data_IF_068604014482
#
_entry.id   IF_068604014482
#
_cell.length_a   1.000
_cell.length_b   1.000
_cell.length_c   1.000
_cell.angle_alpha   90.00
_cell.angle_beta   90.00
_cell.angle_gamma   90.00
#
_symmetry.space_group_name_H-M   'P 1'
#
loop_
_entity.id
_entity.type
_entity.pdbx_description
1 polymer ?
#
# COMPACT_ATOMS: atom_id res chain seq x y z
N UNK A 1 -15.92 9.63 -13.87
CA UNK A 1 -15.52 9.29 -13.30
C UNK A 1 -14.20 9.27 -13.23
N UNK A 2 -13.38 10.22 -12.62
CA UNK A 2 -11.73 9.99 -12.48
C UNK A 2 -11.41 9.06 -11.10
N UNK A 3 -10.42 8.75 -10.68
CA UNK A 3 -10.10 8.00 -10.22
C UNK A 3 -8.98 9.28 -8.99
N UNK A 4 -9.06 9.51 -8.28
CA UNK A 4 -8.75 10.25 -7.08
C UNK A 4 -7.93 9.68 -6.29
N UNK A 5 -6.61 9.61 -6.47
CA UNK A 5 -5.68 9.30 -5.57
C UNK A 5 -5.59 10.33 -3.65
N UNK A 6 -5.27 9.38 -3.16
CA UNK A 6 -4.53 10.00 -1.29
C UNK A 6 -3.18 9.95 -1.75
N UNK A 7 -2.88 11.24 -0.56
CA UNK A 7 -1.12 11.03 -0.39
C UNK A 7 -0.44 10.12 -0.94
N UNK A 8 0.78 10.15 -1.22
CA UNK A 8 1.89 9.35 -1.93
C UNK A 8 2.24 8.55 -0.62
N UNK A 9 2.45 8.88 0.62
CA UNK A 9 3.10 8.34 2.04
C UNK A 9 2.24 7.21 2.47
N UNK A 10 0.82 7.18 2.63
CA UNK A 10 -0.03 6.40 2.33
C UNK A 10 -0.15 5.34 1.47
N UNK A 11 -0.15 5.92 0.30
CA UNK A 11 0.49 5.01 -0.61
C UNK A 11 1.43 3.85 -0.59
N UNK A 12 2.66 4.42 -0.35
CA UNK A 12 4.03 3.78 0.12
C UNK A 12 3.42 3.17 1.24
N UNK A 13 2.64 3.26 1.95
CA UNK A 13 2.16 2.36 3.50
C UNK A 13 1.66 1.09 2.86
N UNK A 14 0.43 1.10 2.19
CA UNK A 14 0.03 0.61 2.11
C UNK A 14 0.55 -0.41 1.20
N UNK A 15 1.62 -0.23 -0.34
CA UNK A 15 2.32 -0.83 -0.71
C UNK A 15 3.15 -1.93 0.00
N UNK A 16 3.88 -1.52 0.93
CA UNK A 16 4.73 -2.29 1.76
C UNK A 16 3.58 -2.89 2.69
N UNK A 17 2.90 -2.88 2.99
CA UNK A 17 2.17 -3.56 3.74
C UNK A 17 1.64 -4.63 2.80
N UNK A 18 0.90 -4.26 1.60
CA UNK A 18 1.10 -5.47 0.30
C UNK A 18 2.19 -6.83 0.50
N UNK A 19 3.26 -5.86 0.26
CA UNK A 19 4.30 -6.54 0.01
C UNK A 19 5.37 -7.23 0.91
N UNK A 20 4.68 -7.38 2.29
CA UNK A 20 4.89 -7.79 3.59
C UNK A 20 3.54 -8.73 3.62
N UNK A 21 2.35 -8.88 3.34
CA UNK A 21 1.23 -9.94 3.23
C UNK A 21 1.64 -10.48 2.16
N UNK A 22 1.94 -10.43 0.83
CA UNK A 22 2.32 -11.57 -0.03
C UNK A 22 3.69 -11.98 0.07
N UNK A 23 4.31 -12.03 0.84
CA UNK A 23 6.17 -12.16 1.00
C UNK A 23 7.06 -12.02 0.18
N UNK A 24 6.76 -11.14 -0.92
CA UNK A 24 7.54 -10.70 -2.12
C UNK A 24 8.76 -10.03 -1.44
N UNK A 25 9.89 -10.58 -1.70
CA UNK A 25 11.37 -9.69 -1.07
C UNK A 25 12.08 -8.53 -1.68
N UNK A 26 11.80 -8.67 -3.46
CA UNK A 26 11.86 -7.25 -4.36
C UNK A 26 11.09 -6.40 -3.85
N UNK A 27 9.60 -6.63 -3.94
CA UNK A 27 8.63 -5.13 -3.40
C UNK A 27 8.78 -4.67 -2.06
N UNK A 28 9.31 -5.56 -1.22
CA UNK A 28 9.73 -4.78 0.14
C UNK A 28 11.17 -4.56 0.54
N UNK A 29 11.89 -4.67 -0.83
CA UNK A 29 13.31 -4.06 -0.64
C UNK A 29 13.06 -2.65 -1.61
N UNK A 30 12.59 -2.50 -2.39
CA UNK A 30 12.25 -1.25 -3.03
C UNK A 30 11.84 -0.07 -1.78
N UNK A 31 11.72 0.99 -2.79
CA UNK A 31 11.18 2.31 -1.70
C UNK A 31 10.86 3.53 -2.69
N UNK A 32 9.49 3.83 -2.50
CA UNK A 32 9.01 4.86 -3.41
C UNK A 32 9.57 5.82 -2.54
N UNK A 33 10.38 6.83 -3.21
CA UNK A 33 10.95 8.38 -3.16
C UNK A 33 10.03 9.40 -3.93
N UNK A 34 10.11 10.63 -2.86
CA UNK A 34 9.39 11.54 -3.04
C UNK A 34 10.16 12.29 -4.52
N UNK A 35 9.58 13.54 -4.63
CA UNK A 35 10.25 14.37 -5.34
C UNK A 35 11.70 14.48 -5.21
N UNK A 36 12.11 14.58 -3.73
CA UNK A 36 13.63 15.16 -3.38
C UNK A 36 14.48 14.13 -3.56
N UNK A 37 14.30 12.48 -3.93
CA UNK A 37 14.57 11.06 -3.68
C UNK A 37 14.28 10.60 -1.98
N UNK A 38 13.43 11.20 -1.05
CA UNK A 38 13.74 11.33 0.08
C UNK A 38 12.15 9.51 0.44
N UNK A 39 12.93 8.49 1.04
CA UNK A 39 11.77 8.14 1.15
C UNK A 39 11.15 7.97 2.24
N UNK A 40 9.80 7.46 2.78
CA UNK A 40 9.00 7.78 3.56
C UNK A 40 10.19 6.96 4.91
N UNK A 41 10.12 7.36 6.09
CA UNK A 41 10.72 7.09 7.52
C UNK A 41 10.77 6.01 7.73
N UNK A 42 12.11 5.53 8.80
CA UNK A 42 12.46 4.22 9.10
C UNK A 42 10.66 4.11 9.91
N UNK A 43 10.84 4.89 10.93
CA UNK A 43 9.87 4.69 11.76
C UNK A 43 8.11 4.26 11.48
N UNK A 44 8.03 4.98 10.41
CA UNK A 44 6.76 4.85 10.02
C UNK A 44 6.92 3.45 9.15
N UNK A 45 8.12 3.17 8.57
CA UNK A 45 7.70 1.86 7.74
C UNK A 45 7.51 0.52 9.11
N UNK A 46 8.48 0.54 9.88
CA UNK A 46 9.05 -0.16 10.84
C UNK A 46 7.36 -0.37 11.97
N UNK A 47 6.87 0.84 12.13
CA UNK A 47 5.16 0.71 12.49
C UNK A 47 4.05 -0.23 11.68
N UNK A 48 4.44 -0.15 10.27
CA UNK A 48 3.15 -0.85 9.38
C UNK A 48 2.45 -1.69 9.61
N UNK A 49 3.12 -3.41 10.80
CA UNK A 49 2.78 -4.61 10.83
C UNK A 49 2.34 -4.47 12.06
N UNK A 50 2.46 -3.14 12.98
CA UNK A 50 1.46 -3.07 14.51
C UNK A 50 0.73 -2.18 14.22
N UNK A 51 0.31 -1.35 12.84
CA UNK A 51 -0.42 -0.01 13.03
C UNK A 51 -1.47 0.43 13.97
N UNK A 52 -2.64 -0.95 13.78
CA UNK A 52 -2.95 -0.46 15.08
C UNK A 52 -2.92 -0.10 16.77
N UNK A 53 -1.86 -0.34 17.24
CA UNK A 53 -1.04 0.08 18.38
C UNK A 53 -0.19 1.11 17.76
N UNK A 54 0.45 1.52 16.62
CA UNK A 54 1.51 2.36 16.68
C UNK A 54 0.77 4.05 16.28
N UNK A 55 2.05 4.55 16.71
CA UNK A 55 1.67 6.54 16.32
C UNK A 55 1.69 6.51 15.05
N UNK A 56 0.64 6.43 14.25
CA UNK A 56 0.55 6.39 12.80
C UNK A 56 -0.54 7.52 12.87
N UNK A 57 -0.91 8.08 11.49
CA UNK A 57 -2.33 8.78 11.17
C UNK A 57 -3.33 8.00 11.30
N UNK A 58 -4.32 8.40 11.75
CA UNK A 58 -5.75 7.42 11.58
C UNK A 58 -6.17 7.46 10.01
N UNK A 59 -5.86 8.04 8.91
CA UNK A 59 -6.33 7.68 7.95
C UNK A 59 -4.86 6.54 7.35
N UNK A 60 -3.70 6.60 7.77
CA UNK A 60 -2.97 5.60 7.29
C UNK A 60 -3.58 4.42 7.92
N UNK A 61 -3.45 4.22 9.38
CA UNK A 61 -4.52 3.33 9.86
C UNK A 61 -5.78 2.53 9.16
N UNK A 62 -6.44 3.52 8.70
CA UNK A 62 -7.94 3.10 8.06
C UNK A 62 -7.57 2.41 6.75
N UNK A 63 -6.56 3.06 5.83
CA UNK A 63 -6.04 2.45 4.28
C UNK A 63 -5.65 1.12 4.81
N UNK A 64 -5.13 0.90 5.84
CA UNK A 64 -4.13 -0.42 5.87
C UNK A 64 -5.22 -0.99 6.28
N UNK A 65 -6.31 -0.78 7.68
CA UNK A 65 -7.73 -1.86 7.91
C UNK A 65 -8.30 -2.40 6.30
N UNK A 66 -8.83 -1.35 5.08
CA UNK A 66 -9.04 -1.13 4.33
C UNK A 66 -8.22 -2.05 3.32
N UNK A 67 -6.95 -2.68 3.44
CA UNK A 67 -6.11 -3.59 2.49
C UNK A 67 -5.63 -4.60 3.55
N UNK A 68 -5.92 -4.73 4.83
CA UNK A 68 -5.94 -5.94 5.22
C UNK A 68 -7.16 -6.81 5.15
N UNK A 69 -8.40 -5.75 4.96
CA UNK A 69 -9.46 -6.64 5.51
C UNK A 69 -9.89 -7.04 3.24
N UNK A 70 -9.14 -6.62 2.14
CA UNK A 70 -9.06 -6.95 0.98
C UNK A 70 -8.21 -8.33 1.02
N UNK A 71 -7.20 -7.95 1.58
CA UNK A 71 -6.26 -9.06 1.13
C UNK A 71 -6.53 -10.50 2.09
N UNK A 72 -6.98 -10.78 3.16
CA UNK A 72 -7.11 -11.95 4.17
C UNK A 72 -8.15 -11.74 4.65
N UNK A 73 -9.22 -10.78 4.58
CA UNK A 73 -10.25 -11.09 5.14
C UNK A 73 -11.89 -10.47 4.77
N UNK A 74 -12.00 -10.47 2.80
CA UNK A 74 -13.13 -9.78 2.57
C UNK A 74 -13.99 -9.32 2.80
N UNK A 75 -14.53 -10.63 3.93
CA UNK A 75 -15.69 -10.85 4.09
C UNK A 75 -16.03 -9.51 5.38
N UNK A 76 -14.95 -8.87 5.74
CA UNK A 76 -15.30 -7.41 6.65
C UNK A 76 -15.78 -6.66 6.22
N UNK A 77 -15.79 -6.78 4.56
CA UNK A 77 -16.67 -5.50 4.20
C UNK A 77 -18.05 -5.64 4.25
N UNK A 78 -18.64 -6.44 4.17
CA UNK A 78 -20.20 -6.90 4.81
C UNK A 78 -20.29 -6.22 6.19
N UNK A 79 -19.68 -6.11 7.07
CA UNK A 79 -19.64 -4.95 8.13
C UNK A 79 -19.86 -3.17 7.49
N UNK A 80 -21.21 -3.22 8.11
CA UNK A 80 -21.61 -1.63 7.73
C UNK A 80 -20.81 -0.64 8.66
N UNK A 81 -20.39 -1.20 9.85
CA UNK A 81 -19.70 0.14 10.43
C UNK A 81 -18.05 0.10 10.03
N UNK A 82 -17.80 -1.20 9.51
CA UNK A 82 -16.20 -0.68 8.71
C UNK A 82 -16.43 0.10 7.33
N UNK A 83 -17.77 -0.18 6.76
CA UNK A 83 -17.55 0.52 5.78
C UNK A 83 -17.79 2.15 5.71
N UNK A 84 -19.17 2.36 6.83
CA UNK A 84 -19.05 3.58 7.63
C UNK A 84 -17.56 4.43 7.86
N UNK A 85 -16.64 3.75 8.56
CA UNK A 85 -15.51 3.97 9.24
C UNK A 85 -14.46 4.33 8.09
N UNK A 86 -14.15 3.39 7.22
CA UNK A 86 -13.68 3.67 5.63
C UNK A 86 -13.78 5.04 5.40
N UNK A 87 -15.10 5.53 4.85
CA UNK A 87 -15.99 6.65 4.13
C UNK A 87 -15.50 7.57 5.05
N UNK A 88 -14.88 7.23 6.56
CA UNK A 88 -14.53 9.24 7.12
C UNK A 88 -13.80 9.61 6.93
N UNK A 89 -12.70 8.55 6.24
CA UNK A 89 -11.11 9.35 5.51
C UNK A 89 -11.41 8.85 4.14
N UNK A 90 -12.12 8.44 3.44
CA UNK A 90 -11.92 8.28 1.83
C UNK A 90 -12.81 8.34 1.03
N UNK A 91 -13.10 8.76 0.58
CA UNK A 91 -14.25 8.81 -0.97
C UNK A 91 -14.40 7.37 -1.30
N UNK A 92 -15.35 7.13 -2.42
CA UNK A 92 -15.55 5.53 -3.04
C UNK A 92 -14.49 5.88 -4.01
N UNK A 93 -13.93 7.13 -4.56
CA UNK A 93 -12.94 6.92 -5.90
C UNK A 93 -11.88 6.67 -5.25
N UNK A 94 -11.09 7.35 -4.12
CA UNK A 94 -10.11 6.66 -3.04
C UNK A 94 -9.65 5.12 -2.90
N UNK A 95 -11.24 4.80 -1.95
CA UNK A 95 -11.49 3.32 -1.99
C UNK A 95 -11.15 2.44 -3.08
N UNK A 96 -11.85 2.78 -4.31
CA UNK A 96 -11.16 2.41 -5.57
C UNK A 96 -9.97 2.73 -5.79
N UNK A 97 -9.58 3.79 -6.15
CA UNK A 97 -7.71 3.68 -5.79
C UNK A 97 -7.30 2.69 -5.06
N UNK A 98 -7.41 3.01 -3.53
CA UNK A 98 -6.79 2.07 -3.00
C UNK A 98 -6.79 0.18 -3.35
N UNK A 99 -7.88 0.07 -3.69
CA UNK A 99 -8.31 -1.41 -3.87
C UNK A 99 -7.58 -2.33 -5.48
N UNK A 100 -7.79 -1.20 -6.45
CA UNK A 100 -6.99 -0.93 -7.98
C UNK A 100 -5.64 -1.47 -7.65
N UNK A 101 -4.96 -0.17 -6.67
CA UNK A 101 -3.38 -0.30 -6.14
C UNK A 101 -3.17 -1.86 -5.75
N UNK A 102 -3.75 -2.06 -4.64
CA UNK A 102 -3.52 -3.62 -3.44
C UNK A 102 -3.59 -4.50 -4.70
N UNK A 103 -4.86 -4.35 -5.74
CA UNK A 103 -4.41 -5.44 -6.76
C UNK A 103 -3.27 -5.84 -7.31
N UNK A 104 -3.12 -4.34 -8.12
CA UNK A 104 -1.79 -4.30 -8.84
C UNK A 104 -0.67 -5.08 -8.12
N UNK A 105 -0.06 -4.49 -7.47
CA UNK A 105 0.98 -5.10 -6.38
C UNK A 105 0.80 -6.45 -5.74
N UNK A 106 -0.17 -6.98 -5.61
CA UNK A 106 -0.47 -8.54 -5.21
C UNK A 106 -0.38 -9.54 -6.76
N UNK A 107 -0.33 -8.88 -7.91
CA UNK A 107 0.03 -9.32 -9.04
C UNK A 107 1.92 -10.10 -8.60
N UNK A 108 2.13 -9.34 -7.83
CA UNK A 108 3.58 -9.67 -7.54
C UNK A 108 4.09 -11.55 -6.99
N UNK A 109 2.91 -11.75 -6.67
CA UNK A 109 2.98 -13.26 -6.46
C UNK A 109 3.42 -14.10 -7.33
N UNK A 110 2.73 -13.57 -8.87
CA UNK A 110 3.63 -14.53 -9.77
C UNK A 110 5.03 -14.50 -9.37
N UNK A 111 5.82 -13.74 -9.49
CA UNK A 111 7.44 -13.48 -8.92
C UNK A 111 7.75 -14.62 -7.71
N UNK A 112 7.10 -14.35 -6.76
CA UNK A 112 7.33 -15.25 -5.66
C UNK A 112 7.14 -16.54 -6.21
N UNK A 113 6.16 -17.13 -6.57
CA UNK A 113 5.64 -18.19 -7.04
C UNK A 113 7.05 -19.50 -7.85
N UNK A 114 7.53 -18.00 -8.68
CA UNK A 114 8.61 -18.49 -9.64
C UNK A 114 10.21 -18.55 -9.08
N UNK A 115 10.43 -18.07 -7.96
CA UNK A 115 11.80 -17.39 -7.03
C UNK A 115 12.30 -16.63 -7.69
N UNK A 116 11.32 -15.34 -8.24
CA UNK A 116 12.22 -14.06 -9.04
C UNK A 116 11.78 -12.90 -8.33
N UNK A 117 11.80 -12.45 -6.95
CA UNK A 117 11.67 -11.46 -6.28
C UNK A 117 12.74 -11.95 -5.33
N UNK A 118 14.15 -11.03 -5.90
CA UNK A 118 15.58 -11.25 -5.22
C UNK A 118 15.29 -9.53 -4.98
N UNK A 119 15.85 -9.19 -4.03
CA UNK A 119 15.88 -7.83 -3.35
C UNK A 119 17.25 -7.45 -4.16
N UNK A 120 16.57 -6.33 -4.80
CA UNK A 120 17.60 -4.89 -5.28
C UNK A 120 17.70 -3.88 -4.19
N UNK A 121 16.84 -3.48 -3.75
CA UNK A 121 16.64 -1.75 -2.49
C UNK A 121 17.06 -1.02 -3.76
N UNK A 122 16.14 -0.96 -4.40
CA UNK A 122 15.96 -0.16 -5.64
C UNK A 122 14.77 1.36 -5.51
N UNK A 123 15.58 2.76 -5.50
CA UNK A 123 14.62 3.63 -4.87
C UNK A 123 13.52 3.57 -6.61
N UNK A 124 12.66 4.07 -6.35
CA UNK A 124 11.17 4.18 -6.96
C UNK A 124 10.50 5.23 -7.26
N UNK A 125 9.48 4.81 -8.07
CA UNK A 125 8.20 5.98 -8.02
C UNK A 125 6.94 5.93 -9.44
N UNK A 126 6.12 6.34 -9.01
CA UNK A 126 4.76 6.02 -9.64
C UNK A 126 4.46 6.94 -10.55
N UNK A 127 4.57 6.94 -11.61
CA UNK A 127 3.58 8.71 -12.42
C UNK A 127 2.31 8.60 -12.50
N UNK A 128 2.06 9.64 -12.91
CA UNK A 128 0.06 9.64 -13.16
C UNK A 128 -0.44 8.41 -13.78
N UNK A 129 0.36 8.21 -14.78
CA UNK A 129 -0.61 6.96 -15.81
C UNK A 129 -0.42 5.85 -14.50
N UNK A 130 0.34 6.07 -13.50
CA UNK A 130 0.49 4.97 -12.17
C UNK A 130 2.30 3.68 -12.69
N UNK A 131 2.15 4.31 -13.84
CA UNK A 131 3.94 3.62 -14.03
C UNK A 131 4.87 3.42 -13.03
N UNK A 132 5.64 2.35 -12.76
CA UNK A 132 6.32 2.10 -12.00
C UNK A 132 8.13 2.66 -12.44
N UNK A 133 8.78 3.60 -12.56
CA UNK A 133 10.33 4.19 -12.20
C UNK A 133 10.80 3.39 -11.49
N UNK A 134 12.46 3.19 -12.09
CA UNK A 134 13.63 2.64 -10.76
C UNK A 134 14.54 3.90 -11.20
N UNK A 135 14.75 4.20 -10.26
CA UNK A 135 16.15 5.06 -10.18
C UNK A 135 17.12 4.63 -10.03
N UNK A 136 17.99 4.88 -11.00
CA UNK A 136 19.23 4.03 -11.17
C UNK A 136 20.61 5.03 -10.59
#
# INVERSE_FOLDING_TARGET
MGLHYFDRETREVVRLRCARVNGCDLCKSQRWVDDNGLPISQEVSAAIDAYESADLPEEQKAALRIVDAFLNNPSAAADQGFRARAYEHFDASQILSLLLDSMKWSAAKIGVALELDEPNGSAMYFDETGAQHILA
#
